data_IF_436180220530
#
_entry.id   IF_436180220530
#
_cell.length_a   1.000
_cell.length_b   1.000
_cell.length_c   1.000
_cell.angle_alpha   90.00
_cell.angle_beta   90.00
_cell.angle_gamma   90.00
#
_symmetry.space_group_name_H-M   'P 1'
#
loop_
_entity.id
_entity.type
_entity.pdbx_description
1 polymer ?
#
# COMPACT_ATOMS: atom_id res chain seq x y z
N UNK A 1 13.70 6.52 -2.52
CA UNK A 1 15.41 6.12 -2.93
C UNK A 1 15.39 4.91 -3.37
N UNK A 2 15.90 4.19 -4.24
CA UNK A 2 15.34 2.72 -4.65
C UNK A 2 16.27 1.83 -3.59
N UNK A 3 15.35 1.03 -2.45
CA UNK A 3 16.56 0.10 -1.62
C UNK A 3 16.48 -1.16 -1.94
N UNK A 4 15.14 -1.07 -2.68
CA UNK A 4 14.45 -3.03 -3.27
C UNK A 4 14.68 -2.73 -4.67
N UNK A 5 16.02 -3.06 -5.16
CA UNK A 5 15.53 -3.11 -7.32
C UNK A 5 14.28 -3.72 -7.39
N UNK A 6 13.83 -3.09 -8.57
CA UNK A 6 13.05 -3.35 -9.30
C UNK A 6 11.44 -3.96 -8.61
N UNK A 7 11.78 -3.55 -7.45
CA UNK A 7 10.01 -3.58 -6.37
C UNK A 7 8.75 -3.56 -7.10
N UNK A 8 8.50 -2.38 -7.85
CA UNK A 8 7.06 -2.97 -8.98
C UNK A 8 6.77 -1.95 -7.78
N UNK A 9 5.06 -2.00 -7.81
CA UNK A 9 4.24 -1.20 -7.32
C UNK A 9 3.13 -1.90 -6.34
N UNK A 10 3.27 -1.76 -5.66
CA UNK A 10 1.69 -1.90 -4.11
C UNK A 10 0.62 -1.11 -4.38
N UNK A 11 -0.41 -1.59 -4.12
CA UNK A 11 -2.31 -0.58 -3.86
C UNK A 11 -1.40 -0.82 -1.78
N UNK A 12 -1.73 0.92 -1.50
CA UNK A 12 -1.71 1.20 -0.13
C UNK A 12 -3.04 2.44 -0.22
N UNK A 13 -3.66 2.34 1.13
CA UNK A 13 -4.93 2.88 1.83
C UNK A 13 -4.21 4.47 1.89
N UNK A 14 -4.45 5.56 1.26
CA UNK A 14 -4.51 6.90 1.41
C UNK A 14 -4.51 7.06 2.94
N UNK A 15 -5.12 6.60 3.99
CA UNK A 15 -4.62 6.91 5.77
C UNK A 15 -3.59 6.43 6.02
N UNK A 16 -2.87 5.29 5.57
CA UNK A 16 -1.70 4.82 5.38
C UNK A 16 -0.41 5.64 4.60
N UNK A 17 -1.01 5.94 3.56
CA UNK A 17 -0.05 6.89 2.63
C UNK A 17 0.24 8.45 2.99
N UNK A 18 -0.72 8.87 3.88
CA UNK A 18 -0.74 10.29 4.17
C UNK A 18 -0.38 10.14 5.79
N UNK A 19 -0.18 9.10 6.39
CA UNK A 19 -0.06 8.76 7.92
C UNK A 19 -0.75 9.05 8.86
N UNK A 20 -1.81 9.46 8.62
CA UNK A 20 -3.19 9.58 9.58
C UNK A 20 -3.33 8.74 10.44
N UNK A 21 -2.78 7.61 10.14
CA UNK A 21 -2.98 5.78 11.23
C UNK A 21 -1.82 5.23 10.70
N UNK A 22 -0.85 4.64 11.84
CA UNK A 22 0.16 3.61 11.58
C UNK A 22 -0.57 2.61 10.80
N UNK A 23 0.50 2.20 9.85
CA UNK A 23 0.49 0.70 9.19
C UNK A 23 -0.04 -0.20 10.08
N UNK A 24 -1.00 -0.92 10.09
CA UNK A 24 -1.72 -1.98 10.85
C UNK A 24 -1.50 -3.82 10.06
N UNK A 25 -2.31 -3.46 8.43
CA UNK A 25 -2.18 -4.89 7.97
C UNK A 25 -1.16 -5.07 6.86
N UNK A 26 -0.34 -5.64 5.87
CA UNK A 26 0.17 -6.30 5.29
C UNK A 26 -0.22 -7.69 4.72
N UNK A 27 -1.15 -7.17 2.90
CA UNK A 27 -1.15 -8.62 2.81
C UNK A 27 -0.87 -8.95 1.27
N UNK A 28 -0.76 -9.92 0.92
CA UNK A 28 -0.36 -10.62 -0.47
C UNK A 28 -0.83 -11.05 -1.23
N UNK A 29 -1.73 -10.58 -2.28
CA UNK A 29 -2.47 -10.76 -2.93
C UNK A 29 -1.64 -11.50 -4.47
N UNK A 30 -2.26 -12.17 -5.36
CA UNK A 30 -2.08 -12.15 -6.81
C UNK A 30 -1.98 -11.31 -7.00
N UNK A 31 -0.45 -10.83 -8.03
CA UNK A 31 -0.36 -9.70 -8.81
C UNK A 31 -1.61 -9.70 -9.84
N UNK A 32 -2.07 -8.40 -10.29
CA UNK A 32 -2.83 -8.31 -11.82
C UNK A 32 -2.05 -7.54 -12.73
N UNK A 33 -0.85 -7.33 -12.67
CA UNK A 33 -0.01 -6.64 -13.53
C UNK A 33 1.09 -6.87 -13.40
N UNK A 34 2.16 -6.56 -14.45
CA UNK A 34 3.86 -7.05 -14.48
C UNK A 34 4.31 -5.88 -13.18
N UNK A 35 3.95 -4.80 -13.48
CA UNK A 35 4.45 -3.97 -12.29
C UNK A 35 3.23 -4.12 -10.60
N UNK A 36 2.88 -4.42 -10.65
CA UNK A 36 2.03 -4.95 -9.04
C UNK A 36 2.79 -6.27 -8.67
N UNK A 37 3.27 -5.79 -7.56
CA UNK A 37 4.15 -6.79 -6.68
C UNK A 37 3.13 -7.45 -6.08
N UNK A 38 1.89 -7.30 -5.65
CA UNK A 38 0.76 -7.96 -4.82
C UNK A 38 0.71 -7.60 -3.53
N UNK A 39 1.57 -6.55 -2.94
CA UNK A 39 1.31 -5.83 -1.43
C UNK A 39 0.17 -5.30 -1.33
N UNK A 40 -0.77 -5.10 -0.61
CA UNK A 40 -1.96 -3.91 0.12
C UNK A 40 -1.62 -3.83 1.46
N UNK A 41 -1.72 -2.40 1.42
CA UNK A 41 -0.75 -1.73 2.99
C UNK A 41 -2.30 -1.20 3.31
N UNK A 42 -2.82 -1.67 4.49
CA UNK A 42 -3.47 -0.54 5.46
C UNK A 42 -3.24 0.21 6.67
N UNK A 43 -3.44 1.07 7.11
CA UNK A 43 -3.59 1.50 8.13
C UNK A 43 -4.65 1.02 9.44
N UNK A 44 -4.19 1.61 10.48
CA UNK A 44 -5.03 0.79 11.82
C UNK A 44 -6.65 1.86 11.63
N UNK A 45 -6.89 2.32 10.82
CA UNK A 45 -7.93 3.24 10.46
C UNK A 45 -8.85 2.71 9.68
N UNK A 46 -8.81 2.21 8.83
CA UNK A 46 -9.09 1.34 7.94
C UNK A 46 -10.44 0.81 7.94
N UNK A 47 -11.81 0.52 8.11
CA UNK A 47 -12.79 0.44 8.10
C UNK A 47 -13.04 -0.89 6.99
N UNK A 48 -13.87 -1.98 6.96
CA UNK A 48 -13.98 -2.77 5.95
C UNK A 48 -15.49 -1.22 5.11
N UNK A 49 -15.80 -0.50 5.52
CA UNK A 49 -16.63 0.69 4.69
C UNK A 49 -15.84 1.59 3.51
N UNK A 50 -14.48 2.06 4.19
CA UNK A 50 -13.51 2.43 3.43
C UNK A 50 -12.65 2.08 2.80
N UNK A 51 -12.39 0.47 3.12
CA UNK A 51 -11.75 -0.68 1.88
C UNK A 51 -12.29 -0.89 0.74
N UNK A 52 -13.66 -0.57 0.99
CA UNK A 52 -14.63 -1.11 0.10
C UNK A 52 -14.90 0.13 -1.56
N UNK A 53 -14.16 0.99 -1.17
CA UNK A 53 -14.33 2.38 -1.94
C UNK A 53 -12.54 2.59 -2.74
N UNK A 54 -12.76 2.31 -3.97
CA UNK A 54 -11.53 2.25 -4.60
C UNK A 54 -10.65 3.56 -4.54
N UNK A 55 -11.69 4.52 -4.77
CA UNK A 55 -11.23 5.94 -4.37
C UNK A 55 -10.13 5.66 -3.28
N UNK A 56 -9.88 5.03 -1.79
CA UNK A 56 -9.66 5.70 -0.69
C UNK A 56 -8.01 3.98 -1.08
N UNK A 57 -7.65 3.75 -2.21
CA UNK A 57 -6.70 3.13 -2.50
C UNK A 57 -5.37 4.07 -3.80
N UNK A 58 -4.58 3.74 -3.43
CA UNK A 58 -3.30 4.43 -3.97
C UNK A 58 -2.35 3.22 -4.59
N UNK A 59 -1.67 3.23 -6.23
CA UNK A 59 -0.83 3.07 -6.82
C UNK A 59 0.39 3.67 -5.99
N UNK A 60 1.11 3.14 -5.17
CA UNK A 60 2.48 3.33 -4.77
C UNK A 60 3.76 2.73 -5.01
N UNK A 61 4.44 3.46 -5.27
CA UNK A 61 5.94 2.44 -5.42
C UNK A 61 6.42 2.11 -4.11
N UNK A 62 6.75 0.52 -4.44
CA UNK A 62 6.80 -0.30 -3.13
C UNK A 62 8.26 0.65 -2.19
N UNK A 63 8.96 1.13 -2.72
CA UNK A 63 10.22 1.63 -2.04
C UNK A 63 10.02 3.22 -1.26
N UNK A 64 9.36 3.71 -1.99
CA UNK A 64 7.95 4.78 -1.45
C UNK A 64 7.25 4.34 -0.01
N UNK A 65 6.86 3.43 -0.39
CA UNK A 65 6.18 2.48 0.80
C UNK A 65 6.49 2.18 2.14
N UNK A 66 8.01 1.25 2.03
CA UNK A 66 8.84 0.88 2.90
C UNK A 66 9.21 2.36 3.47
N UNK A 67 9.83 3.49 2.69
CA UNK A 67 9.66 5.04 3.70
C UNK A 67 9.16 5.76 4.30
N UNK A 68 7.85 5.17 4.84
CA UNK A 68 6.60 5.94 5.47
C UNK A 68 6.60 4.89 6.83
N UNK A 69 6.56 3.36 6.98
CA UNK A 69 6.91 3.10 7.93
C UNK A 69 7.63 1.60 7.95
N UNK A 70 8.98 1.58 8.24
CA UNK A 70 9.78 0.65 7.85
C UNK A 70 9.72 -0.74 8.36
#
# INVERSE_FOLDING_TARGET
MEIIPQAGACLMTVNAWEGRAPVRWMLRERSNAPVDNGWRIMSAADSSEYLADSDNWRITDFNDACEIEP
#
